data_IF_615567693482
#
_entry.id   IF_615567693482
#
_cell.length_a   1.000
_cell.length_b   1.000
_cell.length_c   1.000
_cell.angle_alpha   90.00
_cell.angle_beta   90.00
_cell.angle_gamma   90.00
#
_symmetry.space_group_name_H-M   'P 1'
#
loop_
_entity.id
_entity.type
_entity.pdbx_description
1 polymer ?
#
# COMPACT_ATOMS: atom_id res chain seq x y z
N UNK A 1 14.30 -7.01 -2.39
CA UNK A 1 12.70 -6.48 -2.45
C UNK A 1 11.63 -7.50 -2.21
N UNK A 2 10.33 -7.06 -1.37
CA UNK A 2 8.80 -8.05 -2.22
C UNK A 2 8.17 -7.48 -3.04
N UNK A 3 7.40 -8.49 -3.10
CA UNK A 3 6.60 -7.66 -4.82
C UNK A 3 5.64 -7.16 -4.44
N UNK A 4 5.51 -6.04 -3.60
CA UNK A 4 5.06 -5.26 -2.81
C UNK A 4 5.94 -4.06 -3.73
N UNK A 5 7.06 -3.97 -3.23
CA UNK A 5 8.70 -3.45 -3.58
C UNK A 5 8.58 -3.19 -4.91
N UNK A 6 8.64 -4.67 -5.82
CA UNK A 6 8.86 -4.44 -7.12
C UNK A 6 7.54 -3.68 -7.89
N UNK A 7 6.60 -4.24 -7.43
CA UNK A 7 4.83 -3.67 -7.66
C UNK A 7 5.13 -1.92 -8.16
N UNK A 8 5.39 -1.62 -6.73
CA UNK A 8 5.29 -0.10 -6.59
C UNK A 8 6.66 1.00 -7.29
N UNK A 9 7.96 0.00 -7.57
CA UNK A 9 8.82 0.37 -8.46
C UNK A 9 8.20 0.10 -9.77
N UNK A 10 7.15 -0.55 -10.35
CA UNK A 10 6.92 -0.50 -11.31
C UNK A 10 5.98 0.40 -11.92
N UNK A 11 5.16 0.68 -10.88
CA UNK A 11 4.30 1.84 -10.94
C UNK A 11 4.70 2.99 -11.01
N UNK A 12 5.87 3.42 -10.38
CA UNK A 12 6.39 4.62 -10.00
C UNK A 12 6.82 4.87 -11.46
N UNK A 13 7.96 3.96 -11.71
CA UNK A 13 8.14 3.78 -13.47
C UNK A 13 7.46 4.47 -14.32
N UNK A 14 6.48 3.83 -14.61
CA UNK A 14 5.23 4.01 -15.53
C UNK A 14 4.82 5.56 -15.14
N UNK A 15 4.64 5.89 -14.01
CA UNK A 15 3.91 7.43 -13.88
C UNK A 15 4.80 8.23 -14.02
N UNK A 16 6.39 8.40 -13.94
CA UNK A 16 7.00 9.04 -14.65
C UNK A 16 8.71 8.67 -14.73
N UNK A 17 9.26 8.08 -15.78
CA UNK A 17 10.00 7.87 -15.97
C UNK A 17 11.05 8.36 -15.69
N UNK A 18 11.14 9.60 -16.07
CA UNK A 18 12.66 10.49 -15.72
C UNK A 18 12.60 10.98 -14.58
N UNK A 19 12.00 11.04 -13.88
CA UNK A 19 12.11 10.95 -12.15
C UNK A 19 12.45 9.77 -11.73
N UNK A 20 11.68 8.92 -12.01
CA UNK A 20 12.31 7.15 -11.68
C UNK A 20 13.73 7.11 -12.21
N UNK A 21 14.23 7.94 -13.02
CA UNK A 21 15.78 7.80 -13.86
C UNK A 21 16.46 8.57 -12.73
N UNK A 22 16.27 9.45 -11.83
CA UNK A 22 16.98 10.74 -11.33
C UNK A 22 17.04 10.02 -9.94
N UNK A 23 16.19 9.28 -9.37
CA UNK A 23 16.19 8.69 -7.79
C UNK A 23 17.49 8.08 -7.51
N UNK A 24 18.46 8.21 -6.36
CA UNK A 24 19.30 7.91 -6.23
C UNK A 24 18.99 6.63 -5.25
N UNK A 25 19.54 5.66 -4.77
CA UNK A 25 19.01 4.52 -3.60
C UNK A 25 17.97 4.11 -4.22
N UNK A 26 17.38 3.55 -5.29
CA UNK A 26 15.77 3.57 -6.01
C UNK A 26 15.63 2.05 -5.05
N UNK A 27 16.54 0.81 -4.98
CA UNK A 27 16.36 -0.16 -4.87
C UNK A 27 16.32 -0.47 -3.26
N UNK A 28 16.81 0.31 -2.25
CA UNK A 28 16.67 0.45 -0.86
C UNK A 28 15.26 1.27 -0.54
N UNK A 29 15.08 2.22 -1.03
CA UNK A 29 13.63 3.04 -1.07
C UNK A 29 12.61 2.13 -1.47
N UNK A 30 12.44 0.80 -2.59
CA UNK A 30 11.34 0.55 -2.71
C UNK A 30 11.43 -0.75 -2.23
N UNK A 31 12.78 -1.69 -1.41
CA UNK A 31 12.60 -2.87 -0.52
C UNK A 31 12.08 -2.06 0.78
N UNK A 32 12.45 -1.12 1.09
CA UNK A 32 11.72 -0.08 2.46
C UNK A 32 10.10 0.09 2.18
N UNK A 33 9.87 0.85 1.13
CA UNK A 33 8.08 0.69 1.12
C UNK A 33 7.78 -0.74 0.64
N UNK A 34 8.35 -1.58 -0.13
CA UNK A 34 7.75 -2.44 -0.04
C UNK A 34 7.44 -3.14 1.05
N UNK A 35 8.20 -3.15 2.01
CA UNK A 35 8.27 -3.92 3.49
C UNK A 35 7.05 -2.98 4.58
N UNK A 36 7.06 -2.26 4.17
CA UNK A 36 6.01 -1.15 4.79
C UNK A 36 4.49 -1.73 4.14
N UNK A 37 4.34 -1.55 3.04
CA UNK A 37 3.04 -1.78 2.83
C UNK A 37 2.34 -3.73 3.07
N UNK A 38 3.85 -4.41 3.06
CA UNK A 38 3.47 -5.86 3.12
C UNK A 38 3.19 -5.91 5.37
N UNK A 39 3.85 -4.97 6.00
CA UNK A 39 3.28 -5.07 7.38
C UNK A 39 1.95 -4.14 7.00
N UNK A 40 1.64 -2.69 6.73
CA UNK A 40 0.23 -2.21 6.56
C UNK A 40 -0.48 -3.18 6.14
N UNK A 41 -0.49 -4.48 5.48
CA UNK A 41 -1.15 -5.19 4.87
C UNK A 41 -2.01 -6.48 5.36
N UNK A 42 -0.71 -6.69 6.42
CA UNK A 42 -1.16 -7.73 7.67
C UNK A 42 -1.66 -7.00 8.64
N UNK A 43 -1.47 -6.15 8.73
CA UNK A 43 -2.01 -5.58 10.10
C UNK A 43 -4.09 -5.28 9.24
N UNK A 44 -4.00 -5.10 8.43
CA UNK A 44 -5.53 -4.21 8.04
C UNK A 44 -6.19 -6.10 7.70
N UNK A 45 -5.38 -7.00 7.32
CA UNK A 45 -6.12 -8.35 6.77
C UNK A 45 -7.12 -8.64 8.18
N UNK A 46 -7.07 -9.27 9.43
CA UNK A 46 -7.43 -8.96 10.43
C UNK A 46 -9.19 -8.09 10.19
N UNK A 47 -8.50 -6.62 10.32
CA UNK A 47 -9.90 -6.18 10.19
C UNK A 47 -11.01 -6.15 9.57
N UNK A 48 -10.56 -6.32 7.74
CA UNK A 48 -11.18 -6.71 7.00
C UNK A 48 -11.53 -7.94 6.80
N UNK A 49 -10.73 -8.98 7.55
CA UNK A 49 -11.55 -10.89 7.19
C UNK A 49 -12.59 -10.80 8.35
N UNK A 50 -12.93 -9.94 9.80
CA UNK A 50 -13.97 -9.92 10.58
C UNK A 50 -13.80 -11.32 11.48
N UNK A 51 -14.70 -11.27 12.33
CA UNK A 51 -14.74 -12.30 13.21
C UNK A 51 -14.89 -13.99 12.14
N UNK A 52 -14.01 -15.12 12.54
CA UNK A 52 -14.18 -16.36 11.80
C UNK A 52 -15.81 -17.18 12.39
N UNK A 53 -16.52 -17.23 11.36
CA UNK A 53 -17.46 -18.17 11.95
C UNK A 53 -17.03 -19.48 12.56
N UNK A 54 -17.72 -19.72 13.77
CA UNK A 54 -17.48 -21.45 14.34
C UNK A 54 -18.25 -22.37 13.78
N UNK A 55 -17.24 -23.06 12.81
CA UNK A 55 -17.08 -24.47 11.86
C UNK A 55 -17.27 -23.48 10.75
N UNK A 56 -16.52 -22.73 10.54
CA UNK A 56 -15.91 -21.60 8.60
C UNK A 56 -15.64 -23.03 7.75
N UNK A 57 -16.25 -23.71 6.70
CA UNK A 57 -15.71 -24.42 5.41
C UNK A 57 -14.37 -23.99 5.27
N UNK A 58 -13.15 -25.27 4.99
CA UNK A 58 -12.11 -24.09 5.01
C UNK A 58 -12.12 -23.35 3.40
N UNK A 59 -12.60 -23.77 2.45
CA UNK A 59 -12.90 -22.72 1.39
C UNK A 59 -13.72 -21.40 1.54
N UNK A 60 -14.23 -21.63 2.48
CA UNK A 60 -15.41 -19.97 2.84
C UNK A 60 -14.18 -19.36 3.33
N UNK A 61 -13.25 -20.12 4.19
CA UNK A 61 -12.33 -19.51 5.25
C UNK A 61 -10.86 -18.85 4.36
N UNK A 62 -10.51 -19.58 3.24
CA UNK A 62 -10.19 -18.83 2.10
C UNK A 62 -10.82 -17.61 1.27
N UNK A 63 -11.33 -18.10 0.79
CA UNK A 63 -12.46 -16.75 0.04
C UNK A 63 -12.30 -15.63 1.05
N UNK A 64 -12.58 -15.95 2.41
CA UNK A 64 -13.06 -14.58 3.12
C UNK A 64 -11.63 -13.81 3.35
N UNK A 65 -10.41 -14.51 3.29
CA UNK A 65 -8.85 -13.99 3.90
C UNK A 65 -8.68 -13.39 2.21
N UNK A 66 -8.64 -13.88 1.08
CA UNK A 66 -8.60 -13.88 -0.16
C UNK A 66 -9.18 -12.12 -0.06
N UNK A 67 -10.47 -11.91 0.04
CA UNK A 67 -11.39 -10.60 0.30
C UNK A 67 -10.93 -9.76 1.04
N UNK A 68 -10.40 -9.93 2.27
CA UNK A 68 -9.96 -9.20 3.28
C UNK A 68 -8.73 -8.84 2.56
N UNK A 69 -7.81 -9.55 2.04
CA UNK A 69 -6.08 -8.76 1.51
C UNK A 69 -5.84 -8.69 0.54
N UNK A 70 -7.42 -8.16 -0.92
CA UNK A 70 -7.16 -7.66 -1.56
C UNK A 70 -7.74 -6.23 -1.03
N UNK A 71 -8.93 -6.39 0.12
CA UNK A 71 -9.34 -4.64 0.56
C UNK A 71 -8.18 -4.36 1.08
N UNK A 72 -6.69 -5.07 1.75
CA UNK A 72 -6.17 -4.45 2.48
C UNK A 72 -4.56 -4.04 1.90
N UNK A 73 -4.76 -4.30 1.11
CA UNK A 73 -3.67 -4.18 -0.89
C UNK A 73 -4.39 -3.18 -0.74
N UNK A 74 -5.75 -2.70 -1.81
CA UNK A 74 -6.51 -1.54 -2.05
C UNK A 74 -6.16 0.10 -1.53
N UNK A 75 -5.88 -0.71 0.66
CA UNK A 75 -6.35 0.42 1.16
C UNK A 75 -4.84 0.67 1.47
N UNK A 76 -3.77 -0.12 1.45
CA UNK A 76 -2.52 0.16 2.25
C UNK A 76 -1.28 1.22 0.51
N UNK A 77 -2.12 0.24 -0.47
CA UNK A 77 -1.26 0.86 -1.78
C UNK A 77 -1.95 2.52 -1.71
N UNK A 78 -3.06 3.08 -1.56
CA UNK A 78 -3.40 4.00 -1.29
C UNK A 78 -2.88 4.85 -0.63
N UNK A 79 -2.63 4.37 0.81
CA UNK A 79 -1.92 5.20 1.93
C UNK A 79 -0.74 5.49 1.64
N UNK A 80 0.04 4.44 0.99
CA UNK A 80 1.46 4.81 0.87
C UNK A 80 2.59 4.95 -0.26
N UNK A 81 1.59 4.52 -1.50
CA UNK A 81 2.24 4.43 -2.85
C UNK A 81 1.59 5.64 -3.46
N UNK A 82 0.42 5.87 -2.97
CA UNK A 82 -0.83 6.85 -4.46
C UNK A 82 -0.81 8.22 -3.18
N UNK A 83 -0.56 7.86 -1.89
CA UNK A 83 -1.18 9.43 -1.01
C UNK A 83 0.20 10.61 -0.68
N UNK A 84 1.24 10.45 -1.52
CA UNK A 84 2.20 11.27 -1.49
C UNK A 84 2.11 12.91 -2.53
N UNK A 85 0.88 12.65 -3.08
CA UNK A 85 0.58 13.65 -3.29
C UNK A 85 -0.28 14.69 -3.09
N UNK A 86 -0.81 14.76 -1.54
CA UNK A 86 -1.09 16.11 -1.34
C UNK A 86 0.10 16.82 -0.32
N UNK A 87 0.23 17.55 -0.81
CA UNK A 87 0.87 18.91 -0.10
C UNK A 87 1.26 20.41 -1.02
N UNK A 88 0.40 21.63 -0.64
CA UNK A 88 1.69 22.06 -0.18
C UNK A 88 0.68 22.50 1.50
N UNK A 89 1.18 22.49 3.00
CA UNK A 89 0.67 23.23 3.64
C UNK A 89 0.77 24.71 3.79
N UNK A 90 -0.13 25.71 4.12
CA UNK A 90 -0.17 26.59 4.27
C UNK A 90 -0.71 27.92 3.39
N UNK A 91 -1.79 28.18 2.91
CA UNK A 91 -2.32 29.55 2.55
C UNK A 91 -3.23 29.50 4.03
N UNK A 92 -2.35 30.11 4.61
CA UNK A 92 -3.25 30.59 5.83
C UNK A 92 -3.42 31.91 5.62
N UNK A 93 -4.81 32.25 5.20
CA UNK A 93 -5.43 33.04 4.90
C UNK A 93 -5.44 34.62 6.34
N UNK A 94 -4.56 35.34 5.77
CA UNK A 94 -3.95 36.60 6.90
C UNK A 94 -5.50 37.46 5.87
N UNK A 95 -6.35 36.99 7.07
CA UNK A 95 -6.99 38.30 6.88
C UNK A 95 -6.29 39.55 7.39
N UNK A 96 -6.24 40.68 6.64
CA UNK A 96 -5.83 42.33 6.73
C UNK A 96 -7.37 42.72 6.96
#
# INVERSE_FOLDING_TARGET
>A
MNAYGELAQDLWRAADERRFAQMQHRDDFFAELGSRVARRVDELVPVFAGDAPTREPGRLRDLRLRKAKKQAEEVAFQELIFSQTVAPPAEVFADA
#
